data_IF_815638323210
#
_entry.id   IF_815638323210
#
_cell.length_a   1.000
_cell.length_b   1.000
_cell.length_c   1.000
_cell.angle_alpha   90.00
_cell.angle_beta   90.00
_cell.angle_gamma   90.00
#
_symmetry.space_group_name_H-M   'P 1'
#
loop_
_entity.id
_entity.type
_entity.pdbx_description
1 polymer ?
#
# COMPACT_ATOMS: atom_id res chain seq x y z
N UNK A 1 14.61 -47.18 68.55
CA UNK A 1 15.77 -48.22 68.51
C UNK A 1 15.31 -49.13 67.06
N UNK A 2 16.79 -49.31 66.81
CA UNK A 2 17.37 -50.17 66.19
C UNK A 2 17.02 -49.96 64.23
N UNK A 3 18.22 -49.78 64.22
CA UNK A 3 19.73 -50.56 63.45
C UNK A 3 19.60 -50.59 61.88
N UNK A 4 19.95 -49.68 61.11
CA UNK A 4 21.56 -50.10 60.40
C UNK A 4 21.61 -51.18 59.54
N UNK A 5 21.37 -51.59 58.12
CA UNK A 5 22.40 -52.15 57.36
C UNK A 5 23.21 -51.46 55.86
N UNK A 6 23.91 -50.85 55.58
CA UNK A 6 24.70 -50.60 54.53
C UNK A 6 24.92 -51.96 53.83
N UNK A 7 24.22 -52.31 52.58
CA UNK A 7 25.27 -52.60 51.44
C UNK A 7 25.50 -51.86 50.31
N UNK A 8 26.96 -52.08 49.82
CA UNK A 8 27.63 -51.22 48.57
C UNK A 8 27.59 -52.30 47.54
N UNK A 9 26.31 -52.01 46.42
CA UNK A 9 26.85 -52.52 45.18
C UNK A 9 27.70 -51.73 44.59
N UNK A 10 28.50 -52.42 43.96
CA UNK A 10 29.60 -51.73 42.86
C UNK A 10 28.58 -51.91 41.66
N UNK A 11 28.33 -50.52 40.81
CA UNK A 11 27.59 -50.96 39.34
C UNK A 11 28.72 -50.64 38.61
N UNK A 12 29.34 -51.15 37.47
CA UNK A 12 30.27 -50.79 36.78
C UNK A 12 29.51 -49.99 34.99
N UNK A 13 30.31 -48.88 34.70
CA UNK A 13 30.05 -47.66 34.27
C UNK A 13 30.20 -48.79 32.85
N UNK A 14 29.64 -49.23 31.98
CA UNK A 14 29.69 -49.27 31.00
C UNK A 14 29.06 -48.41 30.29
N UNK A 15 30.55 -47.46 29.17
CA UNK A 15 30.54 -46.38 28.44
C UNK A 15 29.53 -46.96 26.88
N UNK A 16 28.87 -46.34 26.89
CA UNK A 16 28.14 -46.95 25.57
C UNK A 16 28.44 -45.15 24.52
N UNK A 17 29.47 -45.23 23.96
CA UNK A 17 29.47 -44.46 22.96
C UNK A 17 28.50 -44.07 21.66
N UNK A 18 27.36 -43.56 22.19
CA UNK A 18 26.26 -43.51 20.99
C UNK A 18 26.97 -42.61 19.91
N UNK A 19 27.04 -42.73 18.64
CA UNK A 19 27.55 -41.63 17.85
C UNK A 19 25.99 -40.84 17.67
N UNK A 20 25.75 -39.43 17.95
CA UNK A 20 24.66 -38.34 17.33
C UNK A 20 25.14 -38.18 15.93
N UNK A 21 24.38 -39.11 15.08
CA UNK A 21 23.80 -38.49 13.73
C UNK A 21 23.15 -37.39 14.17
N UNK A 22 23.90 -35.98 13.97
CA UNK A 22 23.19 -35.12 13.81
C UNK A 22 22.57 -34.54 12.26
N UNK A 23 21.04 -34.85 12.10
CA UNK A 23 20.56 -34.49 10.73
C UNK A 23 20.18 -32.75 11.47
N UNK A 24 21.06 -32.41 10.55
CA UNK A 24 20.65 -30.85 9.84
C UNK A 24 19.36 -30.78 9.49
N UNK A 25 18.34 -30.35 9.75
CA UNK A 25 17.32 -30.55 8.97
C UNK A 25 17.16 -28.60 8.96
N UNK A 26 17.34 -28.43 8.01
CA UNK A 26 17.95 -27.05 7.36
C UNK A 26 16.01 -26.37 7.04
N UNK A 27 16.34 -25.65 8.50
CA UNK A 27 14.68 -24.97 8.29
C UNK A 27 15.31 -23.73 6.84
N UNK A 28 13.54 -23.82 6.17
CA UNK A 28 13.74 -22.79 4.73
C UNK A 28 14.07 -21.87 5.02
N UNK A 29 15.07 -21.16 4.64
CA UNK A 29 15.80 -19.90 5.06
C UNK A 29 14.67 -19.50 4.03
N UNK A 30 14.11 -18.26 4.97
CA UNK A 30 13.42 -17.04 4.21
C UNK A 30 13.57 -16.50 2.64
N UNK A 31 13.00 -15.68 2.06
CA UNK A 31 13.52 -16.06 0.45
C UNK A 31 14.37 -14.61 0.53
N UNK A 32 14.44 -13.54 1.72
CA UNK A 32 14.80 -12.61 1.70
C UNK A 32 15.99 -12.20 1.19
N UNK A 33 17.07 -13.27 1.14
CA UNK A 33 18.22 -13.26 0.37
C UNK A 33 19.02 -13.43 -0.38
N UNK A 34 18.00 -13.99 -1.39
CA UNK A 34 18.06 -14.39 -2.86
C UNK A 34 17.95 -12.77 -4.01
N UNK A 35 17.55 -11.97 -3.34
CA UNK A 35 17.01 -10.39 -4.23
C UNK A 35 18.01 -9.55 -4.10
N UNK A 36 18.78 -9.88 -2.89
CA UNK A 36 19.82 -8.61 -2.69
C UNK A 36 21.50 -8.70 -3.75
N UNK A 37 21.31 -9.04 -4.88
CA UNK A 37 22.39 -9.39 -5.83
C UNK A 37 21.95 -9.50 -6.98
N UNK A 38 20.73 -8.86 -7.11
CA UNK A 38 20.26 -9.14 -8.63
C UNK A 38 20.11 -7.16 -9.07
N UNK A 39 20.33 -6.61 -10.54
CA UNK A 39 20.59 -5.85 -10.75
C UNK A 39 18.67 -5.09 -10.99
N UNK A 40 18.12 -4.92 -9.74
CA UNK A 40 16.69 -4.45 -9.69
C UNK A 40 16.15 -3.46 -9.86
N UNK A 41 15.61 -2.97 -10.99
CA UNK A 41 15.83 -1.11 -10.45
C UNK A 41 14.52 -0.31 -10.34
N UNK A 42 14.15 -1.49 -9.18
CA UNK A 42 13.26 -1.02 -8.06
C UNK A 42 14.15 -0.39 -6.72
N UNK A 43 14.01 1.02 -6.60
CA UNK A 43 15.20 1.62 -5.05
C UNK A 43 14.95 1.30 -4.04
N UNK A 44 12.86 1.45 -3.80
CA UNK A 44 12.38 2.48 -2.49
C UNK A 44 11.02 1.16 -1.99
N UNK A 45 10.78 0.80 -3.14
CA UNK A 45 9.78 -0.52 -3.31
C UNK A 45 10.53 -1.63 -2.49
N UNK A 46 9.51 -2.22 -1.10
CA UNK A 46 9.95 -3.05 -0.47
C UNK A 46 9.48 -4.56 -1.43
N UNK A 47 8.23 -4.87 -1.56
CA UNK A 47 7.23 -5.62 -2.22
C UNK A 47 7.76 -6.08 -3.85
N UNK A 48 8.21 -5.23 -4.53
CA UNK A 48 8.21 -4.96 -5.75
C UNK A 48 9.81 -5.43 -6.20
N UNK A 49 10.14 -6.63 -7.16
CA UNK A 49 10.87 -6.77 -7.72
C UNK A 49 11.17 -6.93 -9.34
N UNK A 50 11.67 -5.98 -10.38
CA UNK A 50 11.90 -5.86 -11.67
C UNK A 50 13.36 -6.61 -12.16
N UNK A 51 13.70 -7.00 -12.78
CA UNK A 51 14.69 -7.85 -13.75
C UNK A 51 14.29 -7.56 -15.09
N UNK A 52 15.00 -7.09 -15.82
CA UNK A 52 15.28 -6.99 -17.33
C UNK A 52 16.21 -7.39 -17.83
N UNK A 53 15.38 -8.63 -19.04
CA UNK A 53 16.77 -9.12 -20.17
C UNK A 53 16.07 -8.97 -21.20
N UNK A 54 17.22 -8.92 -22.28
CA UNK A 54 16.95 -8.90 -23.95
C UNK A 54 15.53 -10.20 -24.19
N UNK A 55 15.33 -11.11 -23.85
CA UNK A 55 13.71 -11.63 -24.07
C UNK A 55 12.91 -11.72 -23.60
N UNK A 56 12.69 -11.21 -21.54
CA UNK A 56 11.81 -11.20 -21.16
C UNK A 56 11.84 -10.01 -20.17
N UNK A 57 11.00 -9.65 -19.12
CA UNK A 57 11.34 -8.73 -17.80
C UNK A 57 10.83 -9.84 -16.78
N UNK A 58 11.23 -9.61 -16.08
CA UNK A 58 10.79 -11.02 -14.55
C UNK A 58 10.11 -9.80 -13.77
N UNK A 59 8.75 -9.77 -13.38
CA UNK A 59 8.40 -9.31 -11.93
C UNK A 59 7.82 -10.13 -11.01
N UNK A 60 8.50 -9.66 -9.73
CA UNK A 60 8.28 -10.51 -8.70
C UNK A 60 7.33 -9.89 -7.16
N UNK A 61 6.25 -10.03 -6.84
CA UNK A 61 5.60 -9.19 -5.98
C UNK A 61 5.83 -10.44 -4.61
N UNK A 62 6.51 -9.28 -3.92
CA UNK A 62 6.93 -10.24 -2.18
C UNK A 62 5.84 -9.90 -1.09
N UNK A 63 4.92 -10.94 -0.57
CA UNK A 63 4.27 -10.85 0.48
C UNK A 63 2.94 -10.12 0.20
N UNK A 64 1.94 -10.29 -0.99
CA UNK A 64 1.38 -9.22 -1.84
C UNK A 64 0.45 -9.25 -0.87
N UNK A 65 -0.21 -9.72 -0.08
CA UNK A 65 -1.31 -9.31 1.24
C UNK A 65 -0.88 -8.93 2.41
N UNK A 66 -1.43 -8.13 3.55
CA UNK A 66 -1.70 -7.94 4.56
C UNK A 66 -1.44 -9.36 5.61
N UNK A 67 0.12 -9.66 6.51
CA UNK A 67 0.16 -10.86 7.26
C UNK A 67 0.52 -11.90 6.10
N UNK A 68 0.87 -11.80 4.86
CA UNK A 68 1.64 -12.54 4.12
C UNK A 68 3.09 -12.61 4.37
N UNK A 69 3.68 -13.93 5.22
CA UNK A 69 4.88 -14.32 5.30
C UNK A 69 5.46 -15.29 4.24
N UNK A 70 6.88 -15.02 3.69
CA UNK A 70 7.58 -16.09 2.60
C UNK A 70 6.83 -16.12 1.75
N UNK A 71 5.42 -15.37 0.79
CA UNK A 71 5.04 -15.57 -0.21
C UNK A 71 5.52 -14.90 -1.37
N UNK A 72 5.90 -15.46 -2.94
CA UNK A 72 6.45 -14.61 -3.70
C UNK A 72 5.37 -15.23 -4.86
N UNK A 73 5.37 -13.80 -5.92
CA UNK A 73 4.18 -14.19 -6.90
C UNK A 73 5.46 -14.10 -8.01
N UNK A 74 5.61 -14.51 -8.96
CA UNK A 74 6.63 -14.43 -10.39
C UNK A 74 5.86 -14.43 -11.32
N UNK A 75 5.70 -13.47 -12.30
CA UNK A 75 5.36 -13.37 -13.68
C UNK A 75 6.64 -12.95 -14.62
N UNK A 76 5.85 -13.69 -16.12
CA UNK A 76 7.28 -12.64 -17.16
C UNK A 76 6.67 -12.48 -18.33
N UNK A 77 7.42 -11.55 -17.94
CA UNK A 77 6.78 -10.26 -19.37
C UNK A 77 7.37 -10.47 -20.70
N UNK A 78 6.81 -11.11 -21.66
CA UNK A 78 6.99 -11.55 -22.91
C UNK A 78 6.59 -10.59 -23.61
N UNK A 79 7.15 -9.75 -24.61
CA UNK A 79 6.65 -8.72 -25.77
C UNK A 79 5.82 -10.01 -26.76
N UNK A 80 5.03 -9.12 -27.46
CA UNK A 80 3.83 -9.66 -28.34
C UNK A 80 4.73 -10.24 -29.34
N UNK A 81 5.56 -9.69 -29.78
CA UNK A 81 6.52 -10.41 -31.46
C UNK A 81 7.65 -11.18 -31.12
N UNK A 82 7.89 -11.76 -29.48
CA UNK A 82 9.18 -12.85 -29.28
C UNK A 82 8.67 -13.87 -29.33
N UNK A 83 9.35 -14.88 -29.34
CA UNK A 83 8.99 -16.16 -29.01
C UNK A 83 8.61 -16.56 -27.72
N UNK A 84 8.15 -17.54 -27.36
CA UNK A 84 8.43 -18.02 -25.34
C UNK A 84 9.62 -18.86 -25.22
N UNK A 85 10.66 -18.47 -24.54
CA UNK A 85 11.55 -19.19 -24.39
C UNK A 85 11.36 -20.73 -23.57
N UNK A 86 11.69 -22.15 -24.04
CA UNK A 86 11.24 -22.94 -23.76
C UNK A 86 11.60 -23.38 -22.20
N UNK A 87 12.45 -22.13 -21.40
CA UNK A 87 12.85 -22.41 -20.13
C UNK A 87 11.63 -21.96 -19.34
N UNK A 88 10.71 -21.21 -19.74
CA UNK A 88 9.18 -20.41 -19.07
C UNK A 88 8.25 -21.18 -19.21
N UNK A 89 7.53 -21.19 -18.07
CA UNK A 89 6.33 -21.62 -17.79
C UNK A 89 5.24 -20.87 -18.33
N UNK A 90 4.44 -21.23 -19.33
CA UNK A 90 3.66 -20.41 -20.03
C UNK A 90 2.43 -20.03 -19.22
N UNK A 91 1.82 -20.87 -17.85
CA UNK A 91 1.10 -20.10 -16.88
C UNK A 91 1.06 -18.54 -15.81
N UNK A 92 3.07 -18.60 -16.43
CA UNK A 92 3.25 -17.71 -15.20
C UNK A 92 3.60 -16.12 -16.36
N UNK A 93 3.28 -16.23 -17.58
CA UNK A 93 3.75 -15.56 -18.79
C UNK A 93 2.57 -14.29 -19.03
N UNK A 94 2.77 -13.09 -19.07
CA UNK A 94 2.18 -12.27 -19.32
C UNK A 94 2.34 -11.56 -21.13
N UNK A 95 1.79 -11.79 -22.03
CA UNK A 95 2.27 -10.47 -23.11
C UNK A 95 2.04 -8.97 -23.06
N UNK A 96 3.03 -8.61 -23.74
CA UNK A 96 3.23 -7.41 -23.03
C UNK A 96 3.45 -6.16 -24.58
N UNK A 97 2.51 -5.60 -25.19
CA UNK A 97 2.12 -4.67 -23.85
C UNK A 97 0.71 -5.22 -23.81
N UNK A 98 0.02 -4.86 -22.63
CA UNK A 98 -1.32 -5.60 -21.83
C UNK A 98 -2.50 -4.59 -22.63
N UNK A 99 -3.70 -4.83 -23.08
CA UNK A 99 -4.29 -4.09 -24.12
C UNK A 99 -5.61 -4.20 -23.55
N UNK A 100 -5.96 -5.08 -22.36
CA UNK A 100 -7.35 -5.44 -21.88
C UNK A 100 -6.93 -5.15 -20.21
N UNK A 101 -7.37 -5.02 -19.58
CA UNK A 101 -6.93 -4.58 -17.80
C UNK A 101 -8.27 -4.58 -17.11
N UNK A 102 -8.69 -4.99 -16.21
CA UNK A 102 -9.45 -4.73 -15.19
C UNK A 102 -8.13 -4.17 -13.84
N UNK A 103 -8.89 -3.49 -13.27
CA UNK A 103 -8.62 -3.06 -12.11
C UNK A 103 -8.86 -2.75 -10.78
N UNK A 104 -8.94 -3.81 -10.00
CA UNK A 104 -9.68 -3.71 -8.46
C UNK A 104 -9.15 -2.45 -7.59
N UNK A 105 -8.52 -1.68 -8.41
CA UNK A 105 -8.39 -0.12 -7.09
C UNK A 105 -7.96 0.81 -7.78
N UNK A 106 -8.47 1.99 -7.54
CA UNK A 106 -7.76 3.12 -7.94
C UNK A 106 -6.68 3.54 -8.16
N UNK A 107 -5.28 2.86 -7.17
CA UNK A 107 -4.19 3.17 -7.32
C UNK A 107 -3.54 2.30 -8.80
N UNK A 108 -4.29 1.65 -9.01
CA UNK A 108 -4.01 1.26 -10.34
C UNK A 108 -4.19 1.82 -11.50
N UNK A 109 -5.47 2.34 -11.39
CA UNK A 109 -5.88 3.28 -12.37
C UNK A 109 -5.04 4.64 -12.52
N UNK A 110 -4.84 5.15 -11.41
CA UNK A 110 -3.59 5.94 -11.07
C UNK A 110 -2.15 6.15 -12.18
N UNK A 111 -2.04 4.90 -12.10
CA UNK A 111 -0.98 4.68 -12.23
C UNK A 111 -0.82 4.36 -14.16
N UNK A 112 -2.34 3.61 -14.39
CA UNK A 112 -2.36 3.76 -15.92
C UNK A 112 -2.93 4.86 -16.58
N UNK A 113 -3.57 5.91 -15.99
CA UNK A 113 -3.76 7.38 -16.50
C UNK A 113 -2.73 8.05 -16.32
N UNK A 114 -1.55 7.60 -15.43
CA UNK A 114 -0.29 8.99 -15.76
C UNK A 114 0.95 8.17 -16.59
N UNK A 115 0.41 6.68 -17.09
CA UNK A 115 0.91 6.82 -18.09
C UNK A 115 0.38 6.69 -19.63
N UNK A 116 -0.92 7.20 -19.56
CA UNK A 116 -1.63 7.77 -21.00
C UNK A 116 -2.49 6.32 -21.38
N UNK A 117 -2.31 5.35 -20.71
CA UNK A 117 -2.95 4.07 -21.48
C UNK A 117 -4.16 3.42 -20.37
N UNK A 118 -5.26 4.54 -20.51
CA UNK A 118 -6.71 4.33 -20.21
C UNK A 118 -7.68 4.06 -20.68
N UNK A 119 -7.27 3.79 -22.51
CA UNK A 119 -8.13 3.28 -23.10
C UNK A 119 -7.89 1.58 -22.86
N UNK A 120 -6.96 0.62 -22.19
CA UNK A 120 -6.47 -0.65 -21.63
C UNK A 120 -7.78 -0.58 -20.28
N UNK A 121 -8.06 -0.05 -19.96
CA UNK A 121 -8.94 -0.18 -19.06
C UNK A 121 -10.44 -0.65 -19.45
N UNK A 122 -11.11 -1.90 -19.42
CA UNK A 122 -11.80 -2.35 -19.50
C UNK A 122 -12.92 -2.51 -18.46
N UNK A 123 -12.32 -2.78 -16.96
CA UNK A 123 -13.18 -3.03 -16.17
C UNK A 123 -12.59 -2.46 -15.12
N UNK A 124 -13.50 -2.21 -13.91
CA UNK A 124 -13.13 -1.81 -13.02
C UNK A 124 -13.90 -2.35 -11.46
N UNK A 125 -13.22 -2.16 -10.24
CA UNK A 125 -14.10 -2.96 -8.86
C UNK A 125 -14.64 -0.99 -8.64
N UNK A 126 -16.42 -1.11 -8.78
CA UNK A 126 -16.55 -0.02 -7.95
C UNK A 126 -16.32 1.49 -8.76
N UNK A 127 -16.95 1.12 -9.65
CA UNK A 127 -17.06 2.97 -10.96
C UNK A 127 -17.11 3.86 -10.54
N UNK A 128 -17.93 3.89 -9.61
CA UNK A 128 -17.73 5.11 -8.55
C UNK A 128 -16.88 5.68 -7.77
N UNK A 129 -16.07 4.97 -7.49
CA UNK A 129 -14.54 5.48 -6.62
C UNK A 129 -14.11 6.16 -7.62
N UNK A 130 -13.81 6.27 -8.77
CA UNK A 130 -13.36 6.74 -9.71
C UNK A 130 -13.36 8.06 -9.64
N UNK A 131 -12.07 8.38 -9.52
CA UNK A 131 -12.11 10.55 -9.11
C UNK A 131 -11.67 10.80 -11.17
N UNK A 132 -10.73 9.93 -11.59
CA UNK A 132 -10.33 10.71 -12.54
C UNK A 132 -11.35 10.90 -13.62
N UNK A 133 -11.29 11.96 -14.48
CA UNK A 133 -12.04 12.40 -15.66
C UNK A 133 -12.53 11.78 -16.76
N UNK A 134 -11.13 11.49 -17.45
CA UNK A 134 -11.11 9.99 -18.36
C UNK A 134 -11.75 9.15 -18.49
N UNK A 135 -11.23 8.48 -17.21
CA UNK A 135 -11.85 7.06 -16.84
C UNK A 135 -13.31 7.28 -17.05
N UNK A 136 -13.86 8.05 -15.84
CA UNK A 136 -15.47 8.62 -15.88
C UNK A 136 -15.90 8.58 -17.31
N UNK A 137 -15.63 9.45 -17.76
CA UNK A 137 -16.02 9.76 -19.55
C UNK A 137 -16.09 8.29 -19.77
N UNK A 138 -15.56 7.44 -19.64
CA UNK A 138 -15.02 5.97 -20.57
C UNK A 138 -16.32 5.09 -19.86
N UNK A 139 -16.56 5.33 -18.69
CA UNK A 139 -17.48 4.55 -17.77
C UNK A 139 -18.95 4.61 -18.28
N UNK A 140 -19.18 6.21 -18.40
CA UNK A 140 -20.42 6.69 -19.07
C UNK A 140 -20.10 6.25 -20.48
N UNK A 141 -19.34 6.04 -20.72
CA UNK A 141 -19.47 5.78 -22.81
C UNK A 141 -19.74 4.07 -22.86
N UNK A 142 -19.51 3.38 -21.20
CA UNK A 142 -19.33 1.57 -21.47
C UNK A 142 -18.34 1.01 -22.20
N UNK A 143 -17.25 2.03 -22.46
CA UNK A 143 -16.08 1.36 -22.59
C UNK A 143 -14.94 0.89 -20.91
N UNK A 144 -15.44 1.11 -20.07
CA UNK A 144 -14.97 0.72 -18.40
C UNK A 144 -16.52 -0.18 -17.87
N UNK A 145 -16.49 -1.13 -17.79
CA UNK A 145 -17.58 -1.87 -16.87
C UNK A 145 -17.32 -2.00 -15.38
N UNK A 146 -18.56 -1.72 -14.49
CA UNK A 146 -18.52 -2.53 -13.17
C UNK A 146 -18.10 -3.35 -13.01
N UNK A 147 -17.55 -4.02 -12.03
CA UNK A 147 -17.76 -5.69 -12.60
C UNK A 147 -17.61 -6.51 -11.19
N UNK A 148 -17.95 -5.40 -10.19
CA UNK A 148 -18.36 -5.45 -8.74
C UNK A 148 -17.48 -5.24 -7.65
N UNK A 149 -17.62 -5.94 -6.49
CA UNK A 149 -16.49 -5.24 -5.48
C UNK A 149 -16.88 -6.52 -4.30
N UNK A 150 -15.74 -7.18 -4.27
CA UNK A 150 -15.00 -8.79 -3.17
C UNK A 150 -16.27 -9.50 -3.80
N UNK A 151 -17.06 -9.97 -2.62
CA UNK A 151 -18.15 -11.39 -2.79
C UNK A 151 -18.78 -11.74 -3.75
N UNK A 152 -18.96 -9.63 -4.42
CA UNK A 152 -20.39 -9.60 -5.33
C UNK A 152 -19.79 -9.56 -6.75
N UNK A 153 -18.79 -10.05 -7.21
CA UNK A 153 -17.87 -9.51 -8.03
C UNK A 153 -18.69 -10.65 -9.43
N UNK A 154 -18.78 -9.70 -10.32
CA UNK A 154 -19.14 -10.31 -11.23
C UNK A 154 -18.20 -11.00 -12.19
N UNK A 155 -18.43 -12.38 -12.26
CA UNK A 155 -17.65 -12.96 -12.72
C UNK A 155 -17.75 -13.75 -14.06
N UNK A 156 -19.30 -13.85 -14.61
CA UNK A 156 -19.96 -13.66 -15.93
C UNK A 156 -19.06 -12.96 -16.69
N UNK A 157 -19.52 -11.21 -16.50
CA UNK A 157 -18.78 -10.20 -16.88
C UNK A 157 -17.31 -9.84 -17.48
N UNK A 158 -16.63 -10.59 -15.91
CA UNK A 158 -15.33 -10.67 -16.26
C UNK A 158 -14.56 -11.48 -17.23
N UNK A 159 -15.36 -12.94 -17.59
CA UNK A 159 -15.29 -13.64 -18.60
C UNK A 159 -15.67 -13.21 -19.73
N UNK A 160 -16.40 -11.94 -19.89
CA UNK A 160 -17.48 -11.81 -21.36
C UNK A 160 -16.21 -10.66 -21.80
N UNK A 161 -15.35 -10.40 -20.77
CA UNK A 161 -14.87 -8.56 -21.17
C UNK A 161 -13.31 -9.42 -21.60
N UNK A 162 -12.90 -10.89 -21.31
CA UNK A 162 -11.70 -11.50 -21.90
C UNK A 162 -10.70 -10.33 -21.92
N UNK A 163 -10.49 -10.46 -20.02
CA UNK A 163 -8.86 -9.45 -19.92
C UNK A 163 -7.83 -10.14 -20.32
N UNK A 164 -6.81 -9.42 -20.95
CA UNK A 164 -5.77 -10.04 -20.71
C UNK A 164 -4.87 -10.28 -19.66
N UNK A 165 -5.56 -9.39 -18.11
CA UNK A 165 -4.88 -9.43 -17.23
C UNK A 165 -5.71 -8.66 -15.90
N UNK A 166 -6.01 -9.54 -14.80
CA UNK A 166 -6.76 -8.48 -13.39
C UNK A 166 -6.15 -8.04 -12.45
N UNK A 167 -5.51 -6.95 -12.30
CA UNK A 167 -4.54 -6.53 -10.80
C UNK A 167 -5.79 -6.40 -10.01
N UNK A 168 -5.19 -7.06 -9.16
CA UNK A 168 -5.48 -7.35 -7.77
C UNK A 168 -4.84 -6.63 -6.62
N UNK A 169 -5.04 -6.20 -5.73
CA UNK A 169 -4.55 -6.06 -4.48
C UNK A 169 -5.56 -6.95 -3.28
N UNK A 170 -4.61 -7.76 -2.27
CA UNK A 170 -4.72 -9.20 -1.51
C UNK A 170 -5.34 -8.22 -0.19
N UNK A 171 -6.37 -8.36 0.32
CA UNK A 171 -7.09 -8.20 1.46
C UNK A 171 -6.94 -9.52 2.35
N UNK A 172 -6.26 -9.84 3.29
CA UNK A 172 -6.46 -11.42 3.53
C UNK A 172 -5.53 -12.19 2.99
N UNK A 173 -5.77 -13.39 3.75
CA UNK A 173 -4.54 -14.49 2.81
C UNK A 173 -5.30 -14.28 1.16
N UNK A 174 -4.46 -15.44 0.67
CA UNK A 174 -4.84 -15.81 -1.17
C UNK A 174 -5.83 -16.44 -1.47
N UNK A 175 -6.19 -17.44 -0.17
CA UNK A 175 -7.52 -18.01 -0.14
C UNK A 175 -8.65 -16.51 -0.11
N UNK A 176 -8.79 -15.73 0.16
CA UNK A 176 -9.76 -14.62 0.07
C UNK A 176 -10.74 -15.24 -1.34
N UNK A 177 -11.77 -15.98 -1.15
CA UNK A 177 -12.86 -16.58 -2.08
C UNK A 177 -12.95 -16.28 -3.34
N UNK A 178 -12.96 -14.79 -3.71
CA UNK A 178 -13.29 -14.36 -5.26
C UNK A 178 -11.53 -14.64 -6.16
N UNK A 179 -10.11 -14.32 -5.71
CA UNK A 179 -9.19 -14.69 -5.92
C UNK A 179 -8.57 -15.52 -6.53
N UNK A 180 -9.20 -16.41 -5.71
CA UNK A 180 -9.02 -19.15 -6.18
C UNK A 180 -9.77 -18.68 -7.20
N UNK A 181 -11.71 -18.22 -7.19
CA UNK A 181 -12.16 -18.93 -8.29
C UNK A 181 -11.79 -17.67 -9.50
N UNK A 182 -11.45 -16.74 -9.81
CA UNK A 182 -10.48 -16.27 -11.15
C UNK A 182 -9.77 -16.99 -11.62
N UNK A 183 -8.61 -17.90 -10.85
CA UNK A 183 -7.47 -17.97 -11.21
C UNK A 183 -8.08 -19.91 -11.95
N UNK A 184 -8.73 -20.04 -11.02
CA UNK A 184 -9.96 -21.60 -11.40
C UNK A 184 -10.55 -21.78 -12.95
N UNK A 185 -11.05 -19.80 -13.26
CA UNK A 185 -11.46 -19.62 -14.29
C UNK A 185 -10.45 -19.31 -15.57
N UNK A 186 -9.13 -19.37 -15.33
CA UNK A 186 -7.98 -18.98 -15.91
C UNK A 186 -7.97 -17.81 -15.99
N UNK A 187 -8.36 -17.12 -15.53
CA UNK A 187 -7.94 -15.70 -15.40
C UNK A 187 -6.36 -15.61 -14.93
N UNK A 188 -5.45 -14.74 -15.58
CA UNK A 188 -4.09 -14.00 -14.99
C UNK A 188 -4.36 -13.15 -13.72
N UNK A 189 -4.12 -13.31 -12.95
CA UNK A 189 -4.13 -12.03 -11.79
C UNK A 189 -2.78 -11.97 -11.35
N UNK A 190 -2.35 -10.70 -11.45
CA UNK A 190 -1.12 -9.88 -10.53
C UNK A 190 -1.81 -8.80 -9.35
N UNK A 191 -0.67 -9.52 -8.70
CA UNK A 191 -0.81 -8.85 -7.39
C UNK A 191 -0.22 -7.62 -7.49
N UNK A 192 -0.92 -6.14 -7.35
CA UNK A 192 -0.06 -5.06 -6.84
C UNK A 192 -0.58 -4.62 -5.46
N UNK A 193 0.62 -4.73 -4.46
CA UNK A 193 0.92 -4.31 -3.25
C UNK A 193 1.60 -3.01 -2.78
N UNK A 194 1.12 -2.46 -3.77
CA UNK A 194 1.61 -0.82 -3.25
C UNK A 194 0.63 0.11 -1.80
N UNK A 195 -0.07 -0.41 -1.52
CA UNK A 195 -0.94 -0.28 -0.20
C UNK A 195 -0.19 -0.47 0.86
N UNK A 196 0.45 -1.34 0.55
CA UNK A 196 1.24 -2.25 1.71
C UNK A 196 3.10 -1.50 2.14
N UNK A 197 3.13 -0.48 1.29
CA UNK A 197 4.70 0.03 1.09
C UNK A 197 4.49 1.26 2.45
N UNK A 198 5.58 1.28 3.13
CA UNK A 198 5.29 2.04 4.57
C UNK A 198 6.01 3.26 3.85
N UNK A 199 6.98 3.79 2.65
CA UNK A 199 7.84 4.71 2.27
C UNK A 199 6.88 5.15 1.01
N UNK A 200 6.78 6.84 1.04
CA UNK A 200 5.83 7.38 0.13
C UNK A 200 6.66 7.03 -1.20
N UNK A 201 7.58 7.02 -1.66
CA UNK A 201 8.64 6.42 -2.73
C UNK A 201 8.78 5.55 -3.07
N UNK A 202 8.48 4.49 -1.95
CA UNK A 202 8.28 2.99 -2.72
C UNK A 202 6.83 2.65 -3.03
N UNK A 203 6.09 3.65 -2.48
CA UNK A 203 4.42 3.31 -3.35
C UNK A 203 4.56 4.00 -4.73
N UNK A 204 5.15 5.21 -4.91
CA UNK A 204 5.04 5.94 -6.03
C UNK A 204 5.80 4.60 -7.14
N UNK A 205 6.97 4.47 -6.75
CA UNK A 205 7.59 3.23 -7.59
C UNK A 205 6.91 1.99 -8.19
N UNK A 206 5.89 1.67 -8.11
CA UNK A 206 5.06 0.75 -8.18
C UNK A 206 4.33 1.15 -9.69
N UNK A 207 4.42 2.38 -10.34
CA UNK A 207 4.78 2.93 -11.31
C UNK A 207 5.54 1.92 -12.54
N UNK A 208 6.81 1.60 -12.37
CA UNK A 208 7.94 0.96 -12.91
C UNK A 208 7.27 -0.31 -13.19
N UNK A 209 6.18 -1.12 -12.68
CA UNK A 209 5.47 -2.26 -12.73
C UNK A 209 4.34 -1.88 -13.94
N UNK A 210 3.72 -1.01 -13.88
CA UNK A 210 2.99 -0.72 -15.31
C UNK A 210 3.28 -0.41 -16.19
N UNK A 211 4.59 0.39 -16.01
CA UNK A 211 5.55 0.92 -17.21
C UNK A 211 5.63 -0.49 -17.90
N UNK A 212 6.46 -1.56 -17.45
CA UNK A 212 6.89 -2.47 -17.79
C UNK A 212 5.51 -3.73 -18.46
N UNK A 213 4.66 -3.32 -17.83
CA UNK A 213 3.11 -3.98 -18.09
C UNK A 213 2.71 -3.39 -19.64
N UNK A 214 2.45 -1.95 -19.92
CA UNK A 214 2.54 -1.41 -21.08
C UNK A 214 3.52 -1.04 -22.05
N UNK A 215 4.62 -0.95 -22.03
CA UNK A 215 5.94 -1.04 -22.97
C UNK A 215 5.67 0.65 -22.45
N UNK A 216 5.97 0.66 -21.61
CA UNK A 216 6.36 2.43 -21.17
C UNK A 216 7.16 2.59 -20.23
N UNK A 217 8.16 1.46 -20.49
CA UNK A 217 9.89 1.59 -18.97
C UNK A 217 10.35 3.16 -19.20
N UNK A 218 10.47 3.44 -20.08
CA UNK A 218 11.01 5.36 -19.90
C UNK A 218 10.17 6.42 -19.74
N UNK A 219 9.07 5.60 -19.65
CA UNK A 219 7.90 7.41 -19.23
C UNK A 219 7.36 7.37 -18.15
N UNK A 220 7.24 5.56 -17.36
CA UNK A 220 7.47 5.32 -15.88
C UNK A 220 8.74 5.78 -15.30
N UNK A 221 9.83 5.71 -15.50
CA UNK A 221 11.22 5.73 -15.29
C UNK A 221 11.40 7.36 -14.75
N UNK A 222 10.56 8.04 -16.00
CA UNK A 222 10.29 9.73 -16.00
C UNK A 222 9.90 10.59 -14.73
N UNK A 223 8.40 9.74 -14.83
CA UNK A 223 7.67 10.21 -13.77
C UNK A 223 8.05 10.26 -12.67
N UNK A 224 8.60 8.50 -12.27
CA UNK A 224 8.96 8.17 -10.66
C UNK A 224 10.42 9.17 -10.40
N UNK A 225 11.07 9.27 -11.27
CA UNK A 225 12.70 10.36 -11.64
C UNK A 225 11.82 11.80 -10.79
N UNK A 226 10.95 12.22 -11.80
CA UNK A 226 10.28 13.82 -11.13
C UNK A 226 10.11 13.54 -10.22
N UNK A 227 9.07 12.38 -9.58
CA UNK A 227 7.98 12.56 -8.35
C UNK A 227 9.47 12.69 -7.58
N UNK A 228 10.39 11.77 -7.65
CA UNK A 228 11.42 11.53 -6.37
C UNK A 228 12.10 12.99 -6.13
N UNK A 229 12.28 13.57 -7.08
CA UNK A 229 13.51 14.95 -6.96
C UNK A 229 12.75 15.49 -6.20
N UNK A 230 11.41 15.81 -6.63
CA UNK A 230 10.56 16.48 -6.03
C UNK A 230 10.26 16.52 -4.39
N UNK A 231 9.74 15.16 -4.63
CA UNK A 231 9.58 14.74 -2.91
C UNK A 231 11.15 15.12 -2.10
N UNK A 232 12.25 14.80 -2.77
CA UNK A 232 13.30 14.54 -2.05
C UNK A 232 13.89 16.22 -1.38
N UNK A 233 13.48 16.99 -2.51
CA UNK A 233 14.03 18.33 -1.87
C UNK A 233 12.72 19.20 -1.24
N UNK A 234 11.87 18.93 -1.36
CA UNK A 234 10.37 19.63 -0.71
C UNK A 234 10.94 18.95 0.58
N UNK A 235 11.26 17.65 1.04
CA UNK A 235 11.57 17.01 2.45
C UNK A 235 12.77 17.88 3.06
N UNK A 236 13.84 18.00 2.35
CA UNK A 236 14.97 18.36 2.77
C UNK A 236 14.59 19.93 2.57
N UNK A 237 13.81 20.51 2.09
CA UNK A 237 13.65 21.67 2.28
C UNK A 237 12.68 22.48 4.03
N UNK A 238 11.94 21.41 3.93
CA UNK A 238 11.42 21.44 4.95
C UNK A 238 12.26 21.17 6.57
N UNK A 239 12.84 19.97 6.21
CA UNK A 239 13.89 19.66 7.28
C UNK A 239 14.69 20.70 8.21
N UNK A 240 14.93 21.46 7.00
CA UNK A 240 16.35 22.95 7.20
C UNK A 240 15.73 23.91 7.67
N UNK A 241 14.67 24.17 7.17
CA UNK A 241 13.49 25.37 7.65
C UNK A 241 12.80 25.06 8.60
N UNK A 242 11.80 24.45 9.25
CA UNK A 242 11.02 24.01 10.70
C UNK A 242 11.44 24.12 11.44
N UNK A 243 11.44 24.94 12.24
CA UNK A 243 11.80 25.39 13.84
C UNK A 243 11.27 24.25 14.63
N UNK A 244 9.85 23.77 14.26
CA UNK A 244 8.57 23.21 15.12
C UNK A 244 8.56 21.84 14.48
N UNK A 245 8.09 20.99 15.38
CA UNK A 245 7.61 19.76 14.79
C UNK A 245 6.02 19.52 15.61
N UNK A 246 5.29 19.90 15.34
CA UNK A 246 3.24 19.94 15.30
C UNK A 246 3.31 18.32 15.83
N UNK A 247 2.58 17.93 16.78
CA UNK A 247 1.74 16.63 17.37
C UNK A 247 0.53 16.58 16.33
N UNK A 248 0.78 15.38 15.70
CA UNK A 248 -0.23 15.08 14.86
C UNK A 248 -1.35 14.18 15.10
N UNK A 249 -2.55 13.42 15.06
CA UNK A 249 -3.28 12.85 15.44
C UNK A 249 -4.28 12.40 13.76
N UNK A 250 -4.60 11.44 13.56
CA UNK A 250 -5.29 10.85 12.56
C UNK A 250 -6.58 10.45 12.86
N UNK A 251 -7.49 10.35 11.81
CA UNK A 251 -8.89 8.96 11.46
C UNK A 251 -9.89 9.90 12.23
N UNK A 252 -10.86 8.76 12.20
CA UNK A 252 -12.12 9.15 13.27
C UNK A 252 -12.68 7.67 13.97
N UNK A 253 -12.99 7.45 14.83
CA UNK A 253 -13.46 6.47 15.58
C UNK A 253 -14.88 5.86 14.83
N UNK A 254 -15.04 4.51 14.48
CA UNK A 254 -15.70 3.66 14.33
C UNK A 254 -16.81 2.90 15.14
N UNK A 255 -17.88 3.12 15.76
CA UNK A 255 -18.59 3.04 16.58
C UNK A 255 -17.61 3.22 17.78
N UNK A 256 -16.94 2.34 18.65
CA UNK A 256 -16.47 2.17 19.75
C UNK A 256 -14.94 2.69 19.88
N UNK A 257 -14.67 2.10 18.28
CA UNK A 257 -13.05 2.04 18.02
C UNK A 257 -12.62 2.88 17.23
N UNK A 258 -11.36 3.39 17.50
CA UNK A 258 -10.30 3.94 16.38
C UNK A 258 -8.86 2.98 16.40
N UNK A 259 -9.46 2.75 14.66
CA UNK A 259 -8.28 2.07 14.02
C UNK A 259 -7.07 3.07 13.68
N UNK A 260 -6.44 2.98 14.88
CA UNK A 260 -4.96 4.07 14.80
C UNK A 260 -4.04 3.25 13.59
N UNK A 261 -3.64 3.72 12.82
CA UNK A 261 -2.74 3.73 12.12
C UNK A 261 -1.06 3.43 12.85
N UNK A 262 -0.21 2.24 12.58
CA UNK A 262 1.37 2.68 13.01
C UNK A 262 2.06 3.30 12.47
N UNK A 263 3.36 3.82 13.22
CA UNK A 263 4.15 4.48 13.27
C UNK A 263 4.91 3.88 11.85
N UNK A 264 5.03 3.05 11.66
CA UNK A 264 5.43 2.46 9.97
C UNK A 264 4.95 2.61 9.12
N UNK A 265 3.35 3.27 9.00
CA UNK A 265 2.66 3.48 7.93
C UNK A 265 3.02 4.42 6.99
N UNK A 266 2.80 4.41 5.77
CA UNK A 266 3.44 5.56 4.73
C UNK A 266 2.88 6.53 5.27
N UNK A 267 1.37 6.93 6.06
CA UNK A 267 1.06 8.40 6.68
C UNK A 267 1.54 8.53 7.76
N UNK A 268 2.75 7.96 8.23
CA UNK A 268 3.34 8.47 9.60
C UNK A 268 4.84 8.99 9.37
N UNK A 269 4.98 7.98 7.66
CA UNK A 269 6.25 8.82 6.78
C UNK A 269 6.05 9.93 6.43
N UNK A 270 4.74 10.00 5.67
CA UNK A 270 4.72 12.10 5.28
C UNK A 270 4.43 12.55 6.32
N UNK A 271 3.99 12.15 7.48
CA UNK A 271 3.64 13.11 8.57
C UNK A 271 4.92 13.60 9.31
N UNK A 272 6.07 12.45 9.41
CA UNK A 272 7.24 12.81 9.47
C UNK A 272 7.97 14.16 8.85
N UNK A 273 8.13 13.41 7.39
CA UNK A 273 9.00 14.12 5.91
C UNK A 273 8.28 15.61 5.88
N UNK A 274 6.94 15.40 6.20
CA UNK A 274 6.43 17.25 6.55
C UNK A 274 6.99 18.20 7.28
N UNK A 275 7.99 17.59 8.44
CA UNK A 275 7.91 18.11 9.97
C UNK A 275 6.80 18.29 11.04
N UNK A 276 6.03 17.56 11.00
CA UNK A 276 5.17 16.62 12.34
C UNK A 276 6.19 15.48 13.04
N UNK A 277 4.96 15.25 14.18
CA UNK A 277 5.02 14.31 15.00
C UNK A 277 4.25 13.53 15.06
N UNK A 278 4.13 12.28 14.60
CA UNK A 278 2.62 11.65 14.60
C UNK A 278 2.76 10.83 15.88
N UNK A 279 1.80 10.85 16.70
CA UNK A 279 1.41 10.62 17.99
C UNK A 279 2.03 9.12 18.32
N UNK A 280 1.48 8.27 17.65
CA UNK A 280 1.91 6.73 17.60
C UNK A 280 3.22 6.37 16.87
N UNK A 281 3.74 7.70 16.67
CA UNK A 281 4.91 7.03 15.54
C UNK A 281 6.12 5.87 16.02
N UNK A 282 6.19 5.76 17.34
CA UNK A 282 6.89 4.85 17.80
C UNK A 282 6.12 3.20 17.69
N UNK A 283 5.47 2.70 17.18
CA UNK A 283 4.47 2.20 17.20
C UNK A 283 4.87 1.37 16.05
N UNK A 284 4.74 -0.14 15.91
CA UNK A 284 5.26 -1.13 14.77
C UNK A 284 4.22 -1.89 14.55
N UNK A 285 3.54 -2.15 13.56
CA UNK A 285 2.13 -3.04 13.13
C UNK A 285 2.19 -3.31 11.87
N UNK A 286 1.89 -4.63 11.17
CA UNK A 286 1.37 -4.98 9.61
C UNK A 286 -0.40 -4.46 9.59
N UNK A 287 -0.96 -4.09 10.42
CA UNK A 287 -2.53 -4.08 11.04
C UNK A 287 -2.42 -2.14 11.39
N UNK A 288 -4.00 -1.87 11.13
CA UNK A 288 -4.28 -0.55 12.12
C UNK A 288 -4.52 -1.24 13.39
N UNK A 289 -4.35 -0.33 14.12
CA UNK A 289 -4.62 -0.60 15.56
C UNK A 289 -5.82 -0.68 16.67
N UNK A 290 -6.58 -1.30 16.88
CA UNK A 290 -7.68 -1.48 17.82
C UNK A 290 -7.58 -0.42 18.99
N UNK A 291 -8.09 0.75 19.05
CA UNK A 291 -7.81 1.24 20.95
C UNK A 291 -9.57 1.78 20.87
N UNK A 292 -9.46 1.63 22.07
CA UNK A 292 -10.63 2.41 22.32
C UNK A 292 -10.70 4.03 22.52
N UNK A 293 -11.73 4.52 22.44
CA UNK A 293 -11.80 6.10 22.48
C UNK A 293 -11.23 7.11 23.74
N UNK A 294 -11.30 6.34 24.97
CA UNK A 294 -10.25 6.92 26.36
C UNK A 294 -9.24 6.94 25.53
N UNK A 295 -8.14 5.87 24.95
CA UNK A 295 -6.91 6.10 25.02
C UNK A 295 -6.37 6.71 24.30
N UNK A 296 -7.49 7.04 22.90
CA UNK A 296 -7.03 7.92 21.71
C UNK A 296 -7.12 9.30 22.41
N UNK A 297 -8.15 9.55 22.97
CA UNK A 297 -8.95 10.98 23.94
C UNK A 297 -7.67 11.34 24.43
N UNK A 298 -7.30 10.70 25.83
CA UNK A 298 -6.37 10.84 26.28
C UNK A 298 -4.86 11.05 25.96
N UNK A 299 -4.44 10.19 24.62
CA UNK A 299 -2.91 10.78 24.38
C UNK A 299 -3.09 12.34 22.90
N UNK A 300 -4.47 12.48 22.54
CA UNK A 300 -5.13 13.54 21.74
C UNK A 300 -4.83 14.84 22.16
N UNK A 301 -4.72 14.94 23.73
CA UNK A 301 -5.01 15.92 24.56
C UNK A 301 -3.44 17.01 24.13
N UNK A 302 -2.66 16.01 23.75
CA UNK A 302 -1.38 16.90 22.96
C UNK A 302 -1.44 17.22 21.72
N UNK A 303 -2.12 17.05 20.55
CA UNK A 303 -2.16 17.03 19.18
C UNK A 303 -2.17 18.54 19.25
N UNK A 304 -1.33 19.16 18.01
CA UNK A 304 -1.90 20.56 17.78
C UNK A 304 -2.73 20.34 15.99
N UNK A 305 -2.67 19.48 15.55
CA UNK A 305 -3.21 19.10 14.51
C UNK A 305 -3.73 18.12 14.18
N UNK A 306 -5.21 17.44 13.55
CA UNK A 306 -6.04 16.46 13.71
C UNK A 306 -6.29 16.54 11.75
N UNK A 307 -5.69 15.48 11.38
CA UNK A 307 -5.69 15.01 9.89
C UNK A 307 -6.38 13.74 9.46
N UNK A 308 -7.17 13.54 8.10
CA UNK A 308 -8.00 12.74 7.86
C UNK A 308 -9.29 12.07 8.56
N UNK A 309 -9.89 13.15 8.95
CA UNK A 309 -10.93 12.87 10.17
C UNK A 309 -11.90 12.55 9.17
N UNK A 310 -11.69 11.40 8.38
CA UNK A 310 -12.62 10.04 7.88
C UNK A 310 -14.01 10.61 6.54
N UNK A 311 -14.92 10.28 7.33
CA UNK A 311 -15.92 11.00 6.54
C UNK A 311 -16.54 12.09 6.98
N UNK A 312 -15.84 13.01 8.21
CA UNK A 312 -16.34 13.92 8.51
C UNK A 312 -16.52 15.18 7.53
N UNK A 313 -17.59 16.06 7.51
CA UNK A 313 -17.45 16.94 6.47
C UNK A 313 -17.34 18.49 7.31
N UNK A 314 -17.95 18.66 8.04
CA UNK A 314 -17.47 19.69 9.13
C UNK A 314 -17.04 19.44 10.80
N UNK A 315 -16.41 20.27 11.29
CA UNK A 315 -16.61 20.48 12.81
C UNK A 315 -17.48 19.85 13.49
N UNK A 316 -19.15 20.30 13.04
CA UNK A 316 -20.29 19.04 13.75
C UNK A 316 -20.55 18.19 13.62
N UNK A 317 -19.97 17.27 12.24
CA UNK A 317 -19.93 15.87 11.68
C UNK A 317 -18.87 15.11 13.53
N UNK A 318 -17.95 16.20 13.88
CA UNK A 318 -17.07 14.96 14.66
C UNK A 318 -17.90 15.50 15.84
N UNK A 319 -17.89 16.65 16.56
CA UNK A 319 -18.56 16.42 17.56
C UNK A 319 -20.04 15.86 17.76
N UNK A 320 -21.18 15.47 16.96
CA UNK A 320 -21.68 14.68 16.39
C UNK A 320 -21.57 12.80 16.93
N UNK A 321 -20.70 12.55 16.68
CA UNK A 321 -19.65 10.94 16.54
C UNK A 321 -19.52 11.07 18.16
N UNK A 322 -18.86 11.70 19.09
CA UNK A 322 -18.69 12.10 20.48
C UNK A 322 -18.36 13.53 20.94
N UNK A 323 -19.48 14.10 21.35
CA UNK A 323 -19.05 15.72 22.03
C UNK A 323 -17.67 15.77 22.75
N UNK A 324 -17.13 14.64 23.54
CA UNK A 324 -15.66 14.90 23.94
C UNK A 324 -14.91 15.23 23.04
N UNK A 325 -14.51 14.86 21.94
CA UNK A 325 -14.26 15.19 20.51
C UNK A 325 -13.69 16.62 20.62
N UNK A 326 -14.82 18.15 20.61
CA UNK A 326 -15.11 19.16 20.44
C UNK A 326 -13.97 19.78 21.52
N UNK A 327 -13.44 19.22 22.81
CA UNK A 327 -12.68 19.56 23.70
C UNK A 327 -11.24 18.94 23.08
N UNK A 328 -11.08 18.25 22.30
CA UNK A 328 -9.21 18.56 22.16
C UNK A 328 -8.82 20.25 21.45
N UNK A 329 -7.55 20.17 21.86
CA UNK A 329 -6.91 21.05 21.78
C UNK A 329 -6.90 21.54 19.96
N UNK A 330 -6.59 20.32 19.32
CA UNK A 330 -6.38 20.64 17.44
C UNK A 330 -7.83 21.40 17.05
N UNK A 331 -9.13 20.59 17.76
CA UNK A 331 -10.38 21.03 17.17
C UNK A 331 -10.36 22.53 17.85
N UNK A 332 -10.21 22.92 19.20
CA UNK A 332 -10.59 24.58 19.62
C UNK A 332 -10.14 25.49 18.78
N UNK A 333 -9.02 25.29 18.61
CA UNK A 333 -8.23 26.05 17.84
C UNK A 333 -8.57 25.85 16.38
N UNK A 334 -9.33 24.77 15.78
CA UNK A 334 -9.47 24.82 14.22
C UNK A 334 -8.84 24.42 13.57
N UNK A 335 -7.95 23.36 13.85
CA UNK A 335 -6.26 22.58 12.87
C UNK A 335 -7.18 21.12 12.97
N UNK A 336 -8.62 21.14 12.14
CA UNK A 336 -8.77 20.37 11.91
C UNK A 336 -9.01 20.06 10.30
N UNK A 337 -7.91 18.98 9.50
CA UNK A 337 -8.15 18.78 7.75
C UNK A 337 -8.41 17.55 7.61
N UNK A 338 -9.63 17.41 6.64
CA UNK A 338 -9.61 16.26 5.89
C UNK A 338 -9.16 16.25 4.44
N UNK A 339 -8.78 14.93 3.98
CA UNK A 339 -8.25 14.77 2.76
C UNK A 339 -8.91 14.36 1.83
N UNK A 340 -10.19 15.29 1.39
CA UNK A 340 -11.53 15.04 0.96
C UNK A 340 -11.69 16.33 0.07
N UNK A 341 -10.83 17.33 -0.45
CA UNK A 341 -11.02 18.62 -1.45
C UNK A 341 -11.32 18.03 -2.57
N UNK A 342 -10.55 17.37 -3.23
CA UNK A 342 -11.12 16.64 -4.32
C UNK A 342 -11.79 15.01 -4.24
N UNK A 343 -12.94 15.20 -3.72
CA UNK A 343 -13.93 14.29 -3.64
C UNK A 343 -14.82 14.28 -4.51
N UNK A 344 -15.74 13.88 -5.27
CA UNK A 344 -16.89 13.32 -5.86
C UNK A 344 -18.19 13.07 -5.19
N UNK A 345 -19.08 13.11 -5.30
CA UNK A 345 -20.63 12.69 -4.26
C UNK A 345 -20.64 11.28 -4.59
N UNK A 346 -20.09 10.54 -6.16
CA UNK A 346 -19.86 9.15 -6.63
C UNK A 346 -19.29 8.30 -5.44
N UNK A 347 -18.42 8.76 -4.97
CA UNK A 347 -17.30 7.98 -3.82
C UNK A 347 -15.72 8.38 -4.34
N UNK A 348 -15.40 9.22 -5.44
CA UNK A 348 -14.25 9.13 -6.11
C UNK A 348 -13.57 10.17 -5.08
N UNK A 349 -12.04 9.99 -5.00
CA UNK A 349 -11.53 10.56 -3.84
C UNK A 349 -10.01 10.80 -4.77
N UNK A 350 -9.61 11.73 -5.29
CA UNK A 350 -8.00 11.81 -5.76
C UNK A 350 -6.71 11.97 -5.05
N UNK A 351 -6.70 12.30 -3.33
CA UNK A 351 -5.99 11.74 -2.94
C UNK A 351 -5.36 10.12 -2.80
N UNK A 352 -6.52 8.89 -2.89
CA UNK A 352 -6.23 7.78 -2.89
C UNK A 352 -5.91 7.04 -4.50
N UNK A 353 -6.15 8.39 -5.54
CA UNK A 353 -5.84 8.27 -6.46
C UNK A 353 -4.44 8.66 -7.36
N UNK A 354 -4.36 10.05 -8.05
CA UNK A 354 -3.51 10.23 -7.79
C UNK A 354 -2.17 10.56 -6.92
N UNK A 355 -2.73 10.69 -6.01
CA UNK A 355 -1.83 10.86 -4.46
C UNK A 355 -0.93 9.85 -4.38
N UNK A 356 -1.42 8.92 -4.93
CA UNK A 356 -0.20 7.59 -4.78
C UNK A 356 0.55 7.84 -5.84
N UNK A 357 0.77 8.27 -6.90
CA UNK A 357 1.57 8.34 -7.88
C UNK A 357 2.70 9.69 -7.85
N UNK A 358 1.96 10.52 -6.94
CA UNK A 358 2.49 11.83 -7.19
C UNK A 358 2.81 12.15 -5.30
N UNK A 359 3.27 11.25 -4.43
CA UNK A 359 3.31 11.80 -2.99
C UNK A 359 3.97 13.15 -2.65
N UNK A 360 4.85 13.51 -3.66
CA UNK A 360 5.41 15.15 -2.99
C UNK A 360 4.01 16.06 -2.86
N UNK A 361 3.13 16.35 -3.88
CA UNK A 361 1.99 16.69 -3.50
C UNK A 361 1.04 16.64 -2.60
N UNK A 362 1.03 15.29 -1.72
CA UNK A 362 0.61 15.12 -0.87
C UNK A 362 1.49 15.70 0.78
N UNK A 363 2.58 15.93 0.37
CA UNK A 363 4.11 16.15 1.37
C UNK A 363 4.10 17.43 1.57
N UNK A 364 3.49 18.49 0.03
CA UNK A 364 3.40 19.45 0.44
C UNK A 364 2.23 20.15 1.10
N UNK A 365 1.08 19.63 0.90
CA UNK A 365 0.14 20.34 1.45
C UNK A 365 0.11 19.52 2.89
N UNK A 366 0.69 18.50 3.20
CA UNK A 366 0.62 18.20 4.87
C UNK A 366 1.38 19.41 5.47
N UNK A 367 2.86 19.41 4.67
CA UNK A 367 3.73 20.71 5.15
C UNK A 367 3.28 22.00 5.14
N UNK A 368 2.15 22.39 4.17
CA UNK A 368 1.46 24.06 4.12
C UNK A 368 0.70 23.90 5.55
N UNK A 369 0.37 22.92 6.03
CA UNK A 369 -0.71 22.81 7.28
C UNK A 369 0.44 23.22 8.51
N UNK A 370 1.04 22.57 8.51
CA UNK A 370 2.09 22.40 9.66
C UNK A 370 2.93 23.60 9.68
N UNK A 371 3.70 24.27 8.65
CA UNK A 371 4.38 25.05 8.25
C UNK A 371 4.19 26.15 7.00
N UNK A 372 2.89 26.83 7.52
CA UNK A 372 2.32 27.74 6.02
C UNK A 372 3.24 29.25 5.79
N UNK A 373 4.23 29.34 7.11
CA UNK A 373 5.26 30.52 6.81
C UNK A 373 6.54 30.12 5.89
N UNK A 374 6.39 28.95 5.54
CA UNK A 374 7.54 28.19 4.76
C UNK A 374 6.85 28.67 3.11
N UNK A 375 5.62 28.61 2.93
CA UNK A 375 4.98 28.62 1.49
C UNK A 375 4.48 29.74 0.96
N UNK A 376 4.56 30.56 -0.04
CA UNK A 376 4.20 31.86 -0.58
C UNK A 376 2.80 31.41 -1.14
N UNK A 377 2.52 30.67 -1.49
CA UNK A 377 1.12 29.98 -1.96
C UNK A 377 0.20 28.90 -1.12
N UNK A 378 -0.84 29.59 -0.77
CA UNK A 378 -1.36 28.87 0.07
C UNK A 378 -2.77 27.56 -0.03
N UNK A 379 -2.29 27.46 -1.10
CA UNK A 379 -3.67 26.82 -1.88
C UNK A 379 -3.17 25.60 -1.44
N UNK A 380 -4.01 24.36 -0.68
CA UNK A 380 -3.97 23.18 -0.56
C UNK A 380 -4.90 22.35 -2.10
N UNK A 381 -3.93 21.21 -2.34
CA UNK A 381 -4.42 20.00 -3.85
C UNK A 381 -5.41 18.98 -3.10
N UNK A 382 -5.33 18.64 -2.09
CA UNK A 382 -5.99 17.13 -1.88
C UNK A 382 -6.77 17.62 -0.63
N UNK A 383 -6.03 18.51 0.62
CA UNK A 383 -6.66 19.04 2.07
C UNK A 383 -7.64 19.97 1.84
N UNK A 384 -8.48 20.06 2.79
CA UNK A 384 -9.30 21.35 3.20
C UNK A 384 -9.33 21.26 4.85
N UNK A 385 -9.53 22.67 4.81
CA UNK A 385 -9.80 22.72 6.72
C UNK A 385 -11.17 22.94 6.86
N UNK A 386 -11.47 22.10 8.03
CA UNK A 386 -13.14 21.51 8.54
C UNK A 386 -13.62 22.78 9.19
N UNK A 387 -14.85 23.28 8.83
CA UNK A 387 -15.27 24.80 9.65
C UNK A 387 -16.85 24.04 10.22
#
# INVERSE_FOLDING_TARGET
MLNLRKSIIHVSFLVFSAAAVSCSGGSPQAPENRYKNADTIVSYAKRLHIERSEEYSQISVINPWQGAEGVLHTWHLVPAGKALPDTLDPGKVIRVPVRKVICMSTTHTAMISALGETASVCGFSGTGFLYDTVLRANVDKGLIHDVGYEDNLNKELILKLDPDLVIVYGVGSESSGYIGKLREMGIRILFNADYLEEDPLGKAEWIKLFGSLFSKEEMADSIFRYTEEQYINLRNFISGNSETRPEVMLGLPFRDTWYVSPGNSYISALINDAGGNYLWSGTVSQFSMPMGIESVYTRALSADYWLNSGTAASLQDIETIDPRLAQLPCFKNGNVFNNDRRFKSSGGNDYWESGAVYPHLLLRDIALIFHPELFPEKEYMFYRKLN
#
